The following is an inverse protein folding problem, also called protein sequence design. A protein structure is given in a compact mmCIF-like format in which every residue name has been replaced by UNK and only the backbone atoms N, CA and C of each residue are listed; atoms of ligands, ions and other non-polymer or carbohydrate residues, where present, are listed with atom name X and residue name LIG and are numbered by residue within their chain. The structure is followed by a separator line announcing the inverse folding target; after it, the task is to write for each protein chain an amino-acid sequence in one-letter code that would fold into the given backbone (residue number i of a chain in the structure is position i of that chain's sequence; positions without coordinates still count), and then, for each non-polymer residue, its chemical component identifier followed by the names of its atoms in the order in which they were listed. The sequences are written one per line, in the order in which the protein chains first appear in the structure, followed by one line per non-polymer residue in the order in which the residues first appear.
data_IF_459283569572
#
_entry.id   IF_459283569572
#
_cell.length_a   1.000
_cell.length_b   1.000
_cell.length_c   1.000
_cell.angle_alpha   90.00
_cell.angle_beta   90.00
_cell.angle_gamma   90.00
#
_symmetry.space_group_name_H-M   'P 1'
#
loop_
_entity.id
_entity.type
_entity.pdbx_description
1 polymer ?
#
# COMPACT_ATOMS: atom_id res chain seq x y z
N UNK A 1 -75.85 7.96 28.44
CA UNK A 1 -75.36 9.04 27.08
C UNK A 1 -73.47 7.71 26.99
N UNK A 2 -73.78 7.10 25.08
CA UNK A 2 -72.78 6.16 24.53
C UNK A 2 -73.69 6.91 22.98
N UNK A 3 -72.38 6.79 22.04
CA UNK A 3 -71.99 6.08 21.68
C UNK A 3 -70.65 6.63 20.52
N UNK A 4 -69.20 6.09 20.55
CA UNK A 4 -69.09 5.15 19.28
C UNK A 4 -69.25 5.93 17.92
N UNK A 5 -67.42 5.20 17.71
CA UNK A 5 -66.58 4.92 16.51
C UNK A 5 -67.42 6.29 15.58
N UNK A 6 -66.51 6.42 14.33
CA UNK A 6 -65.32 5.28 13.58
C UNK A 6 -64.52 5.87 12.35
N UNK A 7 -63.07 5.56 11.58
CA UNK A 7 -62.80 5.70 10.41
C UNK A 7 -61.41 6.26 10.40
N UNK A 8 -60.38 5.40 10.00
CA UNK A 8 -60.25 4.66 8.56
C UNK A 8 -58.78 5.82 7.85
N UNK A 9 -57.81 5.11 7.45
CA UNK A 9 -57.82 3.81 7.15
C UNK A 9 -56.63 4.32 6.09
N UNK A 10 -55.72 4.67 5.50
CA UNK A 10 -54.73 4.96 4.18
C UNK A 10 -53.20 4.21 4.70
N UNK A 11 -52.84 3.01 3.92
CA UNK A 11 -52.09 2.66 4.13
C UNK A 11 -51.48 3.16 2.68
N UNK A 12 -50.00 4.16 2.95
CA UNK A 12 -49.21 4.63 1.73
C UNK A 12 -48.41 3.52 1.56
N UNK A 13 -48.56 2.65 0.16
CA UNK A 13 -47.63 2.28 -0.33
C UNK A 13 -46.19 2.59 -0.94
N UNK A 14 -45.63 1.76 -0.85
CA UNK A 14 -43.89 2.08 -0.68
C UNK A 14 -43.05 2.44 -2.05
N UNK A 15 -43.46 2.81 -3.36
CA UNK A 15 -43.17 2.54 -4.44
C UNK A 15 -42.42 3.92 -5.36
N UNK A 16 -43.09 4.79 -4.38
CA UNK A 16 -42.39 6.25 -5.10
C UNK A 16 -41.31 6.72 -4.56
N UNK A 17 -40.56 6.30 -3.45
CA UNK A 17 -39.16 6.73 -2.76
C UNK A 17 -38.25 5.83 -3.79
N UNK A 18 -38.41 4.86 -4.73
CA UNK A 18 -37.61 4.00 -5.39
C UNK A 18 -37.24 4.70 -6.12
N UNK A 19 -38.03 6.04 -7.12
CA UNK A 19 -37.60 6.71 -8.27
C UNK A 19 -36.90 7.86 -8.39
N UNK A 20 -36.75 8.46 -6.69
CA UNK A 20 -35.83 9.76 -6.88
C UNK A 20 -34.34 9.16 -6.30
N UNK A 21 -34.33 8.45 -5.95
CA UNK A 21 -33.07 7.46 -5.63
C UNK A 21 -32.03 7.03 -6.92
N UNK A 22 -32.89 6.85 -7.91
CA UNK A 22 -32.16 6.40 -9.57
C UNK A 22 -31.89 7.60 -9.90
N UNK A 23 -32.01 8.85 -9.70
CA UNK A 23 -32.18 10.27 -10.61
C UNK A 23 -30.36 10.95 -9.80
N UNK A 24 -30.33 10.28 -8.57
CA UNK A 24 -28.75 10.75 -8.43
C UNK A 24 -27.27 10.21 -8.90
N UNK A 25 -27.86 8.93 -9.21
CA UNK A 25 -26.96 8.39 -10.25
C UNK A 25 -26.45 8.63 -11.58
N UNK A 26 -26.87 10.07 -12.43
CA UNK A 26 -26.13 10.85 -13.16
C UNK A 26 -25.74 12.02 -13.24
N UNK A 27 -24.85 12.03 -12.41
CA UNK A 27 -23.71 12.81 -11.62
C UNK A 27 -22.18 12.12 -12.37
N UNK A 28 -21.83 12.58 -13.62
CA UNK A 28 -20.25 12.22 -14.11
C UNK A 28 -19.23 12.52 -12.75
N UNK A 29 -18.99 11.86 -11.74
CA UNK A 29 -17.61 12.69 -11.11
C UNK A 29 -17.36 12.52 -11.72
N UNK A 30 -16.32 13.91 -11.69
CA UNK A 30 -14.95 14.02 -12.53
C UNK A 30 -14.03 13.16 -11.92
N UNK A 31 -12.83 12.64 -12.27
CA UNK A 31 -11.92 12.16 -11.45
C UNK A 31 -11.25 12.97 -10.88
N UNK A 32 -11.57 13.65 -9.61
CA UNK A 32 -11.06 13.42 -8.79
C UNK A 32 -10.04 12.46 -8.27
N UNK A 33 -8.64 12.45 -8.58
CA UNK A 33 -7.34 11.47 -8.77
C UNK A 33 -7.66 11.20 -7.40
N UNK A 34 -8.04 9.74 -7.23
CA UNK A 34 -7.85 8.91 -6.26
C UNK A 34 -6.55 8.73 -5.98
N UNK A 35 -5.79 8.97 -5.11
CA UNK A 35 -4.62 8.43 -4.37
C UNK A 35 -5.64 6.85 -4.76
N UNK A 36 -4.22 5.94 -5.66
CA UNK A 36 -4.46 4.71 -5.79
C UNK A 36 -4.42 3.95 -4.20
N UNK A 37 -5.63 3.15 -4.60
CA UNK A 37 -5.64 2.55 -3.40
C UNK A 37 -4.41 1.12 -3.26
N UNK A 38 -3.93 0.95 -4.02
CA UNK A 38 -2.64 0.33 -4.70
C UNK A 38 -1.41 1.08 -3.95
N UNK A 39 -1.34 2.22 -3.86
CA UNK A 39 -0.43 3.07 -3.19
C UNK A 39 -0.68 3.12 -1.66
N UNK A 40 -1.31 3.37 -1.49
CA UNK A 40 -1.96 3.94 -0.32
C UNK A 40 -2.19 2.45 0.63
N UNK A 41 -2.07 1.26 0.06
CA UNK A 41 -1.55 0.19 0.75
C UNK A 41 -0.50 -0.15 0.32
N UNK A 42 0.31 0.03 -0.48
CA UNK A 42 1.90 0.06 -0.52
C UNK A 42 2.60 0.70 1.06
N UNK A 43 2.18 2.19 1.05
CA UNK A 43 2.45 2.88 1.70
C UNK A 43 2.29 2.73 3.56
N UNK A 44 0.74 2.00 3.48
CA UNK A 44 0.27 1.21 4.72
C UNK A 44 1.21 0.20 5.12
N UNK A 45 2.20 -0.74 4.21
CA UNK A 45 2.60 -2.01 4.14
C UNK A 45 3.71 -1.33 4.50
N UNK A 46 4.27 -1.49 3.74
CA UNK A 46 5.71 -0.70 4.26
C UNK A 46 6.03 0.13 5.48
N UNK A 47 4.97 1.05 5.75
CA UNK A 47 5.19 1.69 7.09
C UNK A 47 4.84 0.96 8.15
N UNK A 48 3.90 -0.51 8.13
CA UNK A 48 3.63 -1.63 9.30
C UNK A 48 5.15 -2.52 8.94
N UNK A 49 5.73 -2.33 7.79
CA UNK A 49 7.20 -3.36 7.75
C UNK A 49 8.36 -3.14 8.28
N UNK A 50 7.90 -1.49 8.39
CA UNK A 50 9.16 -0.51 9.20
C UNK A 50 9.01 -0.87 10.57
N UNK A 51 7.73 -0.46 11.01
CA UNK A 51 7.36 -0.70 12.66
C UNK A 51 7.55 -2.11 13.20
N UNK A 52 7.56 -2.83 12.42
CA UNK A 52 7.54 -4.43 12.89
C UNK A 52 9.09 -4.62 12.94
N UNK A 53 9.88 -4.17 11.56
CA UNK A 53 11.62 -4.62 11.35
C UNK A 53 11.89 -3.66 12.62
N UNK A 54 11.10 -2.66 13.08
CA UNK A 54 11.96 -1.89 14.50
C UNK A 54 11.59 -2.65 15.98
N UNK A 55 10.48 -2.71 15.76
CA UNK A 55 10.06 -3.59 17.08
C UNK A 55 10.75 -4.99 17.49
N UNK A 56 11.10 -5.84 16.25
CA UNK A 56 12.49 -7.07 15.82
C UNK A 56 13.31 -7.26 16.45
N UNK A 57 13.96 -6.05 16.11
CA UNK A 57 15.63 -5.20 16.40
C UNK A 57 15.66 -5.03 17.67
N UNK A 58 14.47 -4.30 18.40
CA UNK A 58 14.40 -3.57 19.82
C UNK A 58 14.16 -4.65 20.38
N UNK A 59 13.60 -6.23 20.66
CA UNK A 59 13.41 -6.93 21.02
C UNK A 59 14.48 -8.04 21.65
N UNK A 60 15.72 -8.08 20.84
CA UNK A 60 16.77 -8.98 21.01
C UNK A 60 17.87 -8.40 21.82
N UNK A 61 18.25 -8.43 22.90
CA UNK A 61 19.49 -7.69 23.67
C UNK A 61 20.29 -8.59 22.94
N UNK A 62 21.29 -7.76 21.94
CA UNK A 62 22.61 -8.46 21.18
C UNK A 62 23.63 -6.99 21.49
N UNK A 63 24.71 -7.11 21.91
CA UNK A 63 25.67 -6.30 22.44
C UNK A 63 26.08 -5.13 21.66
N UNK A 64 26.28 -3.91 21.55
CA UNK A 64 26.80 -3.11 21.11
C UNK A 64 27.20 -2.77 19.66
N UNK A 65 26.35 -3.23 18.19
CA UNK A 65 26.47 -3.02 17.08
C UNK A 65 25.46 -1.61 16.90
N UNK A 66 26.57 -0.71 16.52
CA UNK A 66 26.57 1.29 16.90
C UNK A 66 24.75 0.68 15.99
N UNK A 67 23.79 1.48 16.56
CA UNK A 67 22.57 1.40 15.66
C UNK A 67 23.01 3.07 15.18
N UNK A 68 23.28 2.87 13.70
CA UNK A 68 22.93 3.83 12.71
C UNK A 68 21.80 4.42 12.54
N UNK A 69 20.82 5.10 13.65
CA UNK A 69 19.81 6.24 13.49
C UNK A 69 19.27 6.26 11.94
N UNK A 70 18.45 6.21 10.97
CA UNK A 70 18.21 6.31 9.80
C UNK A 70 18.82 7.97 9.75
N UNK A 71 19.72 8.22 8.85
CA UNK A 71 20.41 9.31 8.79
C UNK A 71 18.98 9.99 7.96
N UNK A 72 19.54 11.62 8.55
CA UNK A 72 18.68 12.40 7.98
C UNK A 72 18.11 12.17 6.29
N UNK A 73 17.44 12.26 6.05
CA UNK A 73 16.68 11.96 4.77
C UNK A 73 17.55 12.96 3.85
N UNK A 74 18.44 12.87 3.47
CA UNK A 74 19.25 13.75 2.25
C UNK A 74 17.71 14.30 1.68
N UNK A 75 18.12 15.72 1.69
CA UNK A 75 17.83 16.96 0.86
C UNK A 75 17.33 16.07 -0.33
N UNK A 76 16.24 15.76 -0.96
CA UNK A 76 16.15 15.48 -2.15
C UNK A 76 16.60 16.28 -3.07
N UNK A 77 17.20 15.98 -4.09
CA UNK A 77 18.40 17.08 -5.31
C UNK A 77 17.61 18.00 -5.79
N UNK A 78 17.70 19.18 -5.64
CA UNK A 78 17.07 20.44 -5.78
C UNK A 78 16.72 20.15 -7.21
N UNK A 79 16.94 19.99 -8.07
CA UNK A 79 16.33 18.93 -10.09
C UNK A 79 17.10 17.31 -9.40
N UNK A 80 15.81 16.38 -9.92
CA UNK A 80 16.87 15.25 -10.34
C UNK A 80 16.07 15.39 -12.42
N UNK A 81 17.16 14.75 -13.42
CA UNK A 81 16.56 14.77 -14.05
C UNK A 81 15.93 13.07 -14.73
N UNK A 82 15.35 13.08 -15.93
CA UNK A 82 14.72 11.63 -16.10
C UNK A 82 15.47 10.39 -16.06
N UNK A 83 17.00 10.66 -16.19
CA UNK A 83 17.36 9.57 -16.04
C UNK A 83 17.92 9.14 -14.56
N UNK A 84 18.53 10.31 -13.78
CA UNK A 84 18.33 9.80 -12.25
C UNK A 84 17.32 9.36 -11.73
N UNK A 85 15.58 9.56 -11.84
CA UNK A 85 14.17 9.22 -11.68
C UNK A 85 14.67 7.94 -12.13
N UNK A 86 15.06 7.46 -13.77
CA UNK A 86 15.11 6.13 -14.00
C UNK A 86 16.33 5.14 -13.22
N UNK A 87 16.91 5.66 -13.03
CA UNK A 87 18.20 4.80 -12.06
C UNK A 87 17.31 4.19 -10.70
N UNK A 88 16.71 5.96 -10.08
CA UNK A 88 16.27 5.36 -8.55
C UNK A 88 15.34 4.43 -8.60
N UNK A 89 14.26 4.38 -9.95
CA UNK A 89 12.95 3.65 -9.95
C UNK A 89 13.71 1.88 -9.94
N UNK A 90 14.56 1.99 -11.15
CA UNK A 90 15.36 0.63 -11.39
C UNK A 90 15.87 -0.35 -10.27
N UNK A 91 16.52 0.82 -9.33
CA UNK A 91 17.16 0.35 -8.08
C UNK A 91 16.32 0.18 -7.08
N UNK A 92 15.51 0.74 -6.28
CA UNK A 92 14.47 1.03 -5.62
C UNK A 92 13.03 -0.24 -5.61
N UNK A 93 13.08 -0.04 -7.14
CA UNK A 93 11.61 -1.12 -7.13
C UNK A 93 12.08 -2.39 -8.10
N UNK A 94 13.09 -3.07 -7.89
CA UNK A 94 13.71 -3.95 -9.09
C UNK A 94 12.88 -4.61 -8.42
N UNK A 95 12.00 -5.11 -7.79
CA UNK A 95 10.79 -6.44 -7.75
C UNK A 95 9.59 -6.06 -8.87
N UNK A 96 9.53 -5.15 -9.10
CA UNK A 96 8.53 -4.71 -9.79
C UNK A 96 9.01 -5.42 -11.08
N UNK A 97 8.82 -6.14 -12.25
CA UNK A 97 8.54 -6.19 -14.27
C UNK A 97 8.94 -4.28 -14.28
N UNK A 98 9.62 -4.80 -15.56
CA UNK A 98 10.26 -3.77 -16.53
C UNK A 98 8.76 -2.96 -16.82
N UNK A 99 7.67 -3.43 -17.48
CA UNK A 99 6.71 -3.09 -17.94
C UNK A 99 6.19 -1.96 -16.45
N UNK A 100 6.03 -2.50 -15.53
CA UNK A 100 5.26 -1.79 -14.43
C UNK A 100 6.23 -0.89 -13.67
N UNK A 101 7.92 -0.72 -13.40
CA UNK A 101 8.66 0.32 -13.43
C UNK A 101 8.10 1.40 -15.07
N UNK A 102 7.95 1.39 -15.91
CA UNK A 102 7.62 2.27 -17.42
C UNK A 102 6.61 2.89 -17.05
N UNK A 103 5.34 1.62 -16.59
CA UNK A 103 4.48 2.50 -15.84
C UNK A 103 4.29 3.40 -14.98
N UNK A 104 5.30 3.31 -13.48
CA UNK A 104 5.07 4.37 -12.41
C UNK A 104 6.07 5.49 -12.93
N UNK A 105 6.94 5.04 -13.83
CA UNK A 105 7.99 6.49 -14.31
C UNK A 105 7.19 7.22 -15.15
N UNK A 106 6.14 7.11 -15.77
CA UNK A 106 5.22 7.36 -16.82
C UNK A 106 4.02 8.31 -16.17
N UNK A 107 3.60 7.74 -14.96
CA UNK A 107 2.35 8.28 -13.68
C UNK A 107 3.34 9.31 -13.65
N UNK A 108 4.46 9.16 -12.72
CA UNK A 108 5.57 10.47 -12.39
C UNK A 108 6.07 11.59 -13.55
N UNK A 109 6.32 10.95 -14.83
CA UNK A 109 6.33 12.14 -15.61
C UNK A 109 5.15 12.68 -15.81
N UNK A 110 3.37 12.11 -15.99
CA UNK A 110 2.42 12.77 -16.26
C UNK A 110 1.97 13.77 -14.75
N UNK A 111 2.46 13.48 -13.80
CA UNK A 111 2.08 13.88 -12.58
C UNK A 111 2.44 15.58 -12.38
N UNK A 112 4.47 15.55 -12.93
CA UNK A 112 5.13 16.38 -13.06
C UNK A 112 5.34 17.58 -14.14
N UNK A 113 4.27 17.00 -15.29
CA UNK A 113 4.34 17.48 -16.47
C UNK A 113 2.69 18.46 -16.33
N UNK A 114 1.79 17.76 -15.38
CA UNK A 114 0.61 19.13 -15.25
C UNK A 114 0.84 20.09 -14.78
N UNK A 115 0.53 21.39 -15.65
CA UNK A 115 0.56 22.65 -14.75
C UNK A 115 -0.31 22.70 -13.79
N UNK A 116 -1.15 22.09 -12.96
CA UNK A 116 -2.28 21.92 -12.16
C UNK A 116 -1.20 21.66 -10.89
N UNK A 117 -0.25 20.53 -11.19
CA UNK A 117 0.92 20.94 -9.92
C UNK A 117 1.62 21.19 -9.77
N UNK A 118 2.31 22.30 -11.19
CA UNK A 118 3.36 23.25 -10.79
C UNK A 118 3.98 23.83 -9.02
N UNK A 119 3.05 23.84 -8.53
CA UNK A 119 3.15 24.77 -7.41
C UNK A 119 3.62 23.70 -6.46
N UNK A 120 3.64 22.24 -7.04
CA UNK A 120 3.41 20.95 -6.01
C UNK A 120 4.86 20.36 -6.35
N UNK A 121 5.43 20.69 -7.97
CA UNK A 121 6.36 19.59 -8.56
C UNK A 121 7.08 18.73 -7.56
N UNK A 122 8.17 20.36 -6.24
CA UNK A 122 9.35 19.67 -5.53
C UNK A 122 8.85 19.04 -4.74
N UNK A 123 7.37 18.98 -4.18
CA UNK A 123 6.92 18.47 -2.81
C UNK A 123 7.04 16.66 -3.65
N UNK A 124 6.00 16.61 -4.80
CA UNK A 124 5.78 15.41 -5.36
C UNK A 124 7.19 14.61 -5.34
N UNK A 125 8.09 14.93 -6.06
CA UNK A 125 9.77 14.72 -6.33
C UNK A 125 10.37 14.06 -5.13
N UNK A 126 10.20 15.02 -3.81
CA UNK A 126 10.83 14.59 -2.35
C UNK A 126 9.98 13.70 -2.18
N UNK A 127 8.82 13.40 -1.61
CA UNK A 127 7.89 12.40 -1.16
C UNK A 127 8.26 11.67 -2.33
N UNK A 128 7.90 11.01 -3.31
CA UNK A 128 8.55 9.98 -4.30
C UNK A 128 10.11 9.83 -3.97
N UNK A 129 11.11 10.39 -3.86
CA UNK A 129 12.02 9.89 -3.73
C UNK A 129 12.69 9.60 -2.35
N UNK A 130 11.69 9.86 -0.98
CA UNK A 130 11.66 9.86 0.22
C UNK A 130 11.22 8.46 -0.11
N UNK A 131 10.27 7.78 0.02
CA UNK A 131 9.56 6.74 -0.54
C UNK A 131 10.57 5.22 -1.16
N UNK A 132 11.22 5.98 -2.42
CA UNK A 132 11.91 5.04 -3.14
C UNK A 132 13.21 4.50 -2.52
N UNK A 133 13.71 5.49 -1.64
CA UNK A 133 14.94 5.38 -0.62
C UNK A 133 14.26 4.44 0.29
N UNK A 134 13.19 4.65 1.27
CA UNK A 134 12.46 3.96 1.96
C UNK A 134 12.64 2.56 1.71
N UNK A 135 11.97 1.99 0.09
CA UNK A 135 11.65 1.03 -0.55
C UNK A 135 12.96 0.05 -0.67
N UNK A 136 14.10 0.79 -1.09
CA UNK A 136 15.29 0.18 -1.47
C UNK A 136 16.10 -0.21 0.44
N UNK A 137 15.70 0.26 1.07
CA UNK A 137 16.48 0.07 2.39
C UNK A 137 15.89 -1.58 2.77
N UNK A 138 14.39 -0.70 3.25
CA UNK A 138 13.96 -1.75 3.50
C UNK A 138 13.94 -3.08 2.93
N UNK A 139 14.28 -3.30 1.70
CA UNK A 139 14.79 -4.28 0.71
C UNK A 139 15.52 -5.03 1.17
N UNK A 140 16.93 -3.82 1.23
CA UNK A 140 18.32 -4.77 1.37
C UNK A 140 18.28 -4.97 2.81
N UNK A 141 17.31 -4.44 3.90
CA UNK A 141 17.55 -4.96 5.00
C UNK A 141 16.73 -6.50 5.15
N UNK A 142 15.46 -6.97 4.38
CA UNK A 142 15.13 -8.33 4.57
C UNK A 142 16.43 -9.26 3.30
N UNK A 143 17.13 -8.65 2.36
CA UNK A 143 17.63 -9.20 1.90
C UNK A 143 18.95 -9.81 2.36
N UNK A 144 19.25 -9.26 3.67
CA UNK A 144 20.59 -9.20 4.70
C UNK A 144 20.04 -10.38 5.48
N UNK A 145 18.78 -10.74 6.01
CA UNK A 145 18.17 -11.38 6.64
C UNK A 145 18.83 -12.80 6.99
N UNK A 146 19.08 -13.59 7.91
CA UNK A 146 19.62 -15.00 7.60
C UNK A 146 18.47 -15.68 7.16
N UNK A 147 18.74 -17.18 6.68
CA UNK A 147 17.72 -18.24 6.02
C UNK A 147 16.83 -18.24 7.19
N UNK A 148 17.11 -18.31 8.37
CA UNK A 148 16.60 -18.86 9.78
C UNK A 148 15.40 -18.01 10.21
N UNK A 149 16.21 -16.53 10.11
CA UNK A 149 15.30 -15.20 10.38
C UNK A 149 14.23 -15.63 9.20
N UNK A 150 14.11 -15.18 7.99
CA UNK A 150 13.39 -15.22 6.78
C UNK A 150 12.17 -16.32 7.05
N UNK A 151 12.42 -17.77 7.59
CA UNK A 151 11.92 -18.53 7.40
C UNK A 151 11.14 -18.18 8.88
N UNK A 152 11.41 -17.93 10.29
CA UNK A 152 10.54 -17.04 11.16
C UNK A 152 9.69 -15.94 11.01
N UNK A 153 10.26 -15.21 9.74
CA UNK A 153 9.56 -13.79 9.56
C UNK A 153 7.86 -14.47 8.62
N UNK A 154 8.36 -15.48 7.77
CA UNK A 154 7.24 -15.99 7.26
C UNK A 154 6.54 -17.19 8.34
N UNK A 155 6.89 -17.69 9.29
CA UNK A 155 5.94 -18.37 10.07
C UNK A 155 5.30 -17.54 10.74
N UNK A 156 5.71 -16.26 11.44
CA UNK A 156 4.96 -15.39 11.80
C UNK A 156 3.93 -14.79 11.39
N UNK A 157 4.59 -14.34 9.78
CA UNK A 157 3.39 -13.85 8.89
C UNK A 157 2.40 -14.92 8.61
N UNK A 158 2.09 -16.18 8.39
CA UNK A 158 1.61 -16.71 8.26
C UNK A 158 0.65 -16.95 9.33
N UNK A 159 0.67 -16.84 10.54
CA UNK A 159 0.27 -16.65 11.59
C UNK A 159 -0.49 -15.47 11.88
N UNK A 160 -0.27 -14.42 11.76
CA UNK A 160 -0.95 -13.06 11.43
C UNK A 160 -1.92 -12.95 10.46
N UNK A 161 -1.60 -13.73 9.45
CA UNK A 161 -2.37 -13.85 8.06
C UNK A 161 -3.86 -14.23 8.30
N UNK A 162 -3.61 -15.07 9.00
CA UNK A 162 -4.97 -16.26 9.64
C UNK A 162 -5.96 -15.15 11.03
N UNK A 163 -5.22 -13.76 10.95
CA UNK A 163 -6.26 -13.46 12.04
C UNK A 163 -7.09 -12.23 11.41
N UNK A 164 -6.50 -11.75 10.13
CA UNK A 164 -6.94 -11.12 9.18
C UNK A 164 -8.31 -11.48 8.79
N UNK A 165 -9.56 -10.56 8.31
CA UNK A 165 -10.49 -10.96 7.63
C UNK A 165 -10.64 -11.30 6.53
N UNK A 166 -11.33 -12.24 5.70
CA UNK A 166 -11.20 -13.60 4.16
C UNK A 166 -10.75 -12.11 3.09
N UNK A 167 -11.32 -11.11 3.04
CA UNK A 167 -11.10 -10.27 2.61
C UNK A 167 -9.77 -9.71 2.09
N UNK A 168 -9.23 -9.02 2.78
CA UNK A 168 -7.75 -8.91 3.34
C UNK A 168 -6.79 -9.86 2.95
N UNK A 169 -7.54 -11.73 3.36
CA UNK A 169 -6.49 -12.54 3.38
C UNK A 169 -6.30 -12.67 1.79
N UNK A 170 -7.56 -12.96 0.48
CA UNK A 170 -7.54 -12.70 -0.33
C UNK A 170 -7.04 -11.94 -1.23
N UNK A 171 -6.75 -10.69 -0.77
CA UNK A 171 -6.40 -9.32 -1.83
C UNK A 171 -4.51 -9.61 -1.41
N UNK A 172 -4.36 -9.84 0.05
CA UNK A 172 -2.57 -10.12 0.14
C UNK A 172 -1.99 -11.50 -0.84
N UNK A 173 -2.82 -12.25 -0.31
CA UNK A 173 -2.05 -13.43 -0.96
C UNK A 173 -2.33 -13.21 -2.86
N UNK A 174 -3.05 -12.78 -3.31
CA UNK A 174 -2.85 -12.11 -4.80
C UNK A 174 -1.68 -10.82 -4.68
N UNK A 175 -1.43 -10.56 -4.19
CA UNK A 175 -0.29 -9.68 -3.84
C UNK A 175 1.03 -10.28 -3.87
N UNK A 176 0.96 -11.71 -3.06
CA UNK A 176 2.19 -12.38 -2.83
C UNK A 176 2.40 -12.69 -3.84
N UNK A 177 1.32 -13.65 -4.76
CA UNK A 177 1.45 -14.21 -6.21
C UNK A 177 2.03 -13.68 -7.24
N UNK A 178 1.37 -12.33 -7.12
CA UNK A 178 1.67 -11.35 -7.83
C UNK A 178 3.25 -10.54 -7.96
N UNK A 179 4.16 -10.92 -6.76
CA UNK A 179 5.35 -10.36 -7.02
C UNK A 179 5.28 -9.13 -5.95
N UNK A 180 4.16 -8.75 -6.07
CA UNK A 180 3.85 -7.03 -5.82
C UNK A 180 4.23 -6.49 -4.54
N UNK A 181 5.01 -7.26 -3.71
CA UNK A 181 4.99 -6.75 -2.75
C UNK A 181 6.94 -6.34 -2.54
N UNK A 182 7.14 -5.29 -2.00
CA UNK A 182 8.90 -5.13 -1.94
C UNK A 182 9.34 -6.16 -1.34
N UNK A 183 9.26 -7.51 -1.00
CA UNK A 183 9.92 -8.25 -1.24
C UNK A 183 10.82 -9.33 -1.53
N UNK A 184 12.05 -9.65 -0.81
CA UNK A 184 13.24 -10.44 -1.55
C UNK A 184 12.40 -11.55 -1.94
N UNK A 185 12.91 -12.19 -3.21
CA UNK A 185 12.12 -13.10 -4.54
C UNK A 185 12.15 -14.64 -3.22
N UNK A 186 13.26 -15.27 -2.14
CA UNK A 186 13.18 -16.14 -1.39
C UNK A 186 12.36 -15.53 -0.32
N UNK A 187 11.84 -14.75 0.13
CA UNK A 187 10.92 -14.61 1.63
C UNK A 187 9.69 -14.78 0.34
N UNK A 188 9.84 -14.08 -0.45
CA UNK A 188 8.15 -14.26 -0.92
C UNK A 188 7.10 -15.80 -1.03
N UNK A 189 8.90 -16.42 -1.53
CA UNK A 189 8.64 -17.92 -1.86
C UNK A 189 8.21 -18.81 -0.65
N UNK A 190 9.02 -18.25 0.70
CA UNK A 190 8.91 -19.01 2.04
C UNK A 190 7.69 -18.38 2.23
N UNK A 191 6.99 -17.20 2.48
CA UNK A 191 5.94 -17.01 2.68
C UNK A 191 4.60 -17.10 1.91
N UNK A 192 4.48 -17.50 1.27
CA UNK A 192 3.42 -18.38 0.00
C UNK A 192 3.88 -19.90 0.07
N UNK A 193 5.03 -20.49 0.57
CA UNK A 193 4.87 -21.70 1.05
C UNK A 193 4.42 -21.88 2.64
N UNK A 194 4.64 -20.97 3.38
CA UNK A 194 4.10 -21.46 5.17
C UNK A 194 2.30 -20.78 4.98
N UNK A 195 2.02 -20.33 4.04
CA UNK A 195 0.64 -19.79 3.76
C UNK A 195 -0.03 -21.18 3.35
N UNK A 196 1.02 -22.18 2.60
CA UNK A 196 0.09 -23.18 1.71
C UNK A 196 -0.11 -23.98 3.00
N UNK A 197 1.22 -24.26 3.79
CA UNK A 197 1.22 -25.37 5.46
C UNK A 197 0.04 -24.98 6.23
N UNK A 198 -0.41 -23.55 6.49
CA UNK A 198 -1.22 -23.43 6.87
C UNK A 198 -2.59 -23.87 6.97
N UNK A 199 -3.09 -24.30 5.82
CA UNK A 199 -4.08 -24.25 5.81
C UNK A 199 -4.26 -26.09 6.19
#
# INVERSE_FOLDING_TARGET
MAPISTRSGARLSRPVLVLMLVLVLAFPAAPAAAADPLLMFMLGFAKNLIESAIEANAAKPAPAAIVVAPAPLPKAPAHMDAADLRALVDESFGYLSSAQRAELLAGLDKALSDPANAPYRDAILAQFVGVARQVSFAHQQLERLSPEDKQALAQRFARNYRTLAPEYQQALSQQLRARALPLPADLNDMMLSALASAQ
#
